data_IF_903286743068
#
_entry.id   IF_903286743068
#
_cell.length_a   1.000
_cell.length_b   1.000
_cell.length_c   1.000
_cell.angle_alpha   90.00
_cell.angle_beta   90.00
_cell.angle_gamma   90.00
#
_symmetry.space_group_name_H-M   'P 1'
#
loop_
_entity.id
_entity.type
_entity.pdbx_description
1 polymer ?
#
# COMPACT_ATOMS: atom_id res chain seq x y z
N UNK A 1 16.05 5.91 4.35
CA UNK A 1 14.86 6.05 4.86
C UNK A 1 14.81 4.72 5.26
N UNK A 2 14.03 4.65 6.42
CA UNK A 2 13.41 3.38 6.56
C UNK A 2 12.50 2.79 6.32
N UNK A 3 12.64 1.54 5.39
CA UNK A 3 12.02 0.87 4.53
C UNK A 3 11.05 0.01 5.19
N UNK A 4 9.84 0.11 5.93
CA UNK A 4 8.79 -0.55 7.06
C UNK A 4 7.88 -1.50 5.61
N UNK A 5 8.23 -2.35 5.49
CA UNK A 5 7.07 -3.12 4.54
C UNK A 5 6.01 -4.07 5.29
N UNK A 6 5.33 -4.99 5.14
CA UNK A 6 3.92 -5.72 5.96
C UNK A 6 4.42 -6.79 4.77
N UNK A 7 4.39 -8.03 5.19
CA UNK A 7 4.46 -9.29 4.48
C UNK A 7 3.29 -10.32 5.35
N UNK A 8 2.47 -10.43 3.75
CA UNK A 8 1.06 -10.72 3.82
C UNK A 8 1.70 -13.07 3.80
N UNK A 9 1.46 -13.50 4.88
CA UNK A 9 2.03 -15.04 4.87
C UNK A 9 0.88 -15.80 4.94
N UNK A 10 0.64 -16.81 4.45
CA UNK A 10 -0.39 -17.95 5.02
C UNK A 10 -0.18 -19.64 4.08
N UNK A 11 -0.43 -20.50 4.72
CA UNK A 11 -0.86 -21.89 3.68
C UNK A 11 -1.23 -21.67 2.20
N UNK A 12 -1.08 -22.68 1.39
CA UNK A 12 -1.38 -23.08 0.24
C UNK A 12 -3.36 -22.65 0.19
N UNK A 13 -3.59 -22.02 -0.71
CA UNK A 13 -5.23 -21.91 -0.53
C UNK A 13 -6.19 -21.14 0.80
N UNK A 14 -5.50 -20.73 1.76
CA UNK A 14 -6.47 -20.02 2.26
C UNK A 14 -6.99 -18.62 2.28
N UNK A 15 -6.69 -18.24 0.80
CA UNK A 15 -7.36 -16.81 0.43
C UNK A 15 -6.25 -15.40 0.77
N UNK A 16 -4.83 -15.74 0.69
CA UNK A 16 -4.12 -15.03 0.36
C UNK A 16 -3.60 -13.98 -0.45
N UNK A 17 -3.56 -14.31 -1.47
CA UNK A 17 -3.95 -13.63 -2.46
C UNK A 17 -5.36 -12.66 -3.02
N UNK A 18 -6.48 -13.37 -2.49
CA UNK A 18 -7.87 -12.74 -2.18
C UNK A 18 -7.64 -11.18 -1.78
N UNK A 19 -7.39 -11.41 -0.15
CA UNK A 19 -6.70 -10.50 1.11
C UNK A 19 -6.01 -9.26 -0.23
N UNK A 20 -4.60 -9.99 -0.98
CA UNK A 20 -3.46 -8.72 -1.03
C UNK A 20 -4.32 -8.10 -2.48
N UNK A 21 -5.02 -8.55 -3.02
CA UNK A 21 -5.77 -7.94 -4.25
C UNK A 21 -7.12 -6.95 -3.39
N UNK A 22 -7.46 -7.32 -2.86
CA UNK A 22 -8.93 -6.28 -1.87
C UNK A 22 -8.07 -5.15 -1.52
N UNK A 23 -6.90 -5.87 -1.11
CA UNK A 23 -5.72 -4.34 -0.21
C UNK A 23 -5.60 -3.40 -1.45
N UNK A 24 -5.01 -3.88 -2.44
CA UNK A 24 -4.45 -3.17 -3.56
C UNK A 24 -5.23 -2.56 -4.42
N UNK A 25 -6.50 -3.11 -4.08
CA UNK A 25 -7.90 -2.69 -5.19
C UNK A 25 -7.24 -2.84 -6.74
N UNK A 26 -6.77 -4.09 -7.18
CA UNK A 26 -5.92 -4.48 -8.87
C UNK A 26 -5.24 -2.96 -9.33
N UNK A 27 -5.02 -1.82 -9.02
CA UNK A 27 -4.53 -0.71 -9.63
C UNK A 27 -3.48 -0.14 -8.41
N UNK A 28 -2.26 -0.78 -9.50
CA UNK A 28 -0.67 -0.39 -8.79
C UNK A 28 -0.86 1.14 -9.79
N UNK A 29 -0.99 2.20 -9.62
CA UNK A 29 -0.35 2.90 -10.44
C UNK A 29 0.78 3.63 -9.48
N UNK A 30 1.74 3.16 -9.60
CA UNK A 30 3.62 3.49 -8.89
C UNK A 30 3.99 4.78 -9.60
N UNK A 31 3.16 5.54 -10.55
CA UNK A 31 3.95 6.33 -10.96
C UNK A 31 4.17 7.48 -10.07
N UNK A 32 3.25 7.70 -8.84
CA UNK A 32 3.46 8.87 -7.97
C UNK A 32 4.54 8.80 -6.81
N UNK A 33 5.23 7.71 -7.40
CA UNK A 33 6.68 7.18 -6.29
C UNK A 33 7.49 6.81 -7.07
N UNK A 34 8.86 7.64 -6.97
CA UNK A 34 10.02 7.76 -7.87
C UNK A 34 11.00 6.57 -6.97
N UNK A 35 11.41 5.48 -7.81
CA UNK A 35 12.50 4.73 -7.22
C UNK A 35 11.76 3.79 -6.86
N UNK A 36 10.53 3.49 -7.24
CA UNK A 36 9.80 2.03 -6.72
C UNK A 36 9.94 1.14 -8.24
N UNK A 37 10.81 -0.57 -7.69
CA UNK A 37 10.56 -1.39 -8.42
C UNK A 37 9.12 -2.08 -8.54
N UNK A 38 8.48 -2.16 -9.63
CA UNK A 38 7.39 -2.73 -10.15
C UNK A 38 7.51 -4.42 -10.05
N UNK A 39 7.46 -4.95 -8.40
CA UNK A 39 6.77 -5.84 -8.33
C UNK A 39 5.62 -6.26 -8.10
N UNK A 40 5.63 -7.15 -9.26
CA UNK A 40 3.54 -7.42 -8.68
C UNK A 40 3.34 -8.13 -7.62
N UNK A 41 4.34 -8.30 -6.72
CA UNK A 41 3.83 -9.09 -5.82
C UNK A 41 3.58 -7.91 -4.62
N UNK A 42 4.03 -6.34 -4.92
CA UNK A 42 3.92 -5.78 -4.09
C UNK A 42 2.82 -4.58 -4.21
N UNK A 43 2.24 -4.02 -3.28
CA UNK A 43 1.24 -3.07 -3.36
C UNK A 43 1.75 -2.46 -2.32
N UNK A 44 0.72 -0.96 -3.07
CA UNK A 44 1.10 -0.07 -2.27
C UNK A 44 0.02 0.71 -1.71
N UNK A 45 -0.71 1.03 -0.64
CA UNK A 45 -2.02 1.50 -0.10
C UNK A 45 -1.72 2.45 0.86
N UNK A 46 -2.81 3.88 0.22
CA UNK A 46 -2.99 4.63 1.05
C UNK A 46 -3.12 4.79 2.86
N UNK A 47 -2.79 5.30 3.73
CA UNK A 47 -3.17 5.19 4.98
C UNK A 47 -4.88 6.04 5.34
N UNK A 48 -5.95 5.66 5.71
CA UNK A 48 -6.73 6.88 5.75
C UNK A 48 -6.73 7.45 6.90
N UNK A 49 -6.69 8.42 6.81
CA UNK A 49 -6.67 9.76 8.06
C UNK A 49 -7.41 11.29 7.54
N UNK A 50 -8.50 10.95 8.39
CA UNK A 50 -9.51 12.24 8.48
C UNK A 50 -8.92 13.64 8.81
N UNK A 51 -7.61 13.52 9.99
CA UNK A 51 -7.17 14.29 10.31
C UNK A 51 -6.02 14.91 9.04
N UNK A 52 -5.79 14.44 8.47
CA UNK A 52 -4.79 14.90 7.44
C UNK A 52 -5.89 15.84 6.37
N UNK A 53 -6.98 15.50 5.63
CA UNK A 53 -8.07 16.23 5.06
C UNK A 53 -8.54 17.72 5.84
N UNK A 54 -8.62 17.57 7.28
CA UNK A 54 -9.13 18.90 8.37
C UNK A 54 -8.03 19.49 8.04
N UNK A 55 -6.17 19.26 8.05
CA UNK A 55 -5.50 19.69 8.17
C UNK A 55 -5.36 20.68 6.43
N UNK A 56 -5.25 20.09 5.72
CA UNK A 56 -5.11 20.44 4.43
C UNK A 56 -6.33 21.66 4.03
N UNK A 57 -7.25 21.64 4.73
CA UNK A 57 -8.34 22.54 4.68
C UNK A 57 -8.39 23.64 4.98
N UNK A 58 -7.58 23.88 6.60
CA UNK A 58 -7.01 24.75 7.47
C UNK A 58 -5.87 25.74 6.64
N UNK A 59 -4.90 24.78 6.21
CA UNK A 59 -3.68 25.11 5.94
C UNK A 59 -4.00 26.08 4.07
N UNK A 60 -5.29 25.36 3.62
CA UNK A 60 -5.29 25.91 2.22
C UNK A 60 -4.33 25.27 1.15
N UNK A 61 -3.53 23.83 1.48
CA UNK A 61 -2.45 23.23 0.80
C UNK A 61 -3.15 22.61 -0.65
N UNK A 62 -2.16 23.07 -1.58
CA UNK A 62 -2.39 22.44 -2.83
C UNK A 62 -2.52 21.26 -3.24
N UNK A 63 -2.25 20.17 -2.04
CA UNK A 63 -2.10 18.63 -2.76
C UNK A 63 -2.19 17.77 -1.08
N UNK A 64 -2.95 16.91 -1.27
CA UNK A 64 -2.55 16.12 0.05
C UNK A 64 -1.92 15.08 -0.10
N UNK A 65 -0.90 14.22 0.48
CA UNK A 65 -0.36 13.43 0.75
C UNK A 65 -0.54 12.61 1.74
N UNK A 66 -1.11 11.61 1.49
CA UNK A 66 -1.05 10.52 2.66
C UNK A 66 -0.03 9.57 3.24
N UNK A 67 0.09 9.02 4.12
CA UNK A 67 0.99 8.16 4.58
C UNK A 67 0.31 6.99 3.62
N UNK A 68 1.50 5.62 3.47
CA UNK A 68 1.37 4.75 2.56
C UNK A 68 2.36 3.60 3.41
N UNK A 69 1.79 2.42 3.22
CA UNK A 69 2.03 1.04 3.86
C UNK A 69 1.61 0.14 2.25
N UNK A 70 3.13 -0.30 2.59
CA UNK A 70 3.84 -1.15 1.39
C UNK A 70 3.63 -2.67 1.80
N UNK A 71 2.22 -3.73 1.56
CA UNK A 71 2.15 -4.94 1.99
C UNK A 71 2.75 -5.70 0.48
N UNK A 72 3.25 -6.81 0.93
CA UNK A 72 4.06 -8.18 0.25
C UNK A 72 3.40 -9.16 0.46
N UNK A 73 2.96 -9.55 -1.28
CA UNK A 73 2.34 -11.23 -1.45
C UNK A 73 3.48 -11.84 -1.47
N UNK A 74 3.90 -12.96 0.40
CA UNK A 74 4.86 -13.69 0.31
C UNK A 74 4.47 -15.15 0.16
N UNK A 75 4.78 -15.76 -1.06
CA UNK A 75 4.76 -17.05 -1.68
C UNK A 75 4.69 -18.34 -0.36
N UNK A 76 3.69 -19.31 -0.58
CA UNK A 76 3.23 -20.08 0.09
C UNK A 76 4.78 -20.69 1.32
N UNK A 77 4.68 -20.68 2.54
CA UNK A 77 5.63 -21.59 3.13
C UNK A 77 5.03 -23.32 2.69
N UNK A 78 6.01 -23.99 2.27
CA UNK A 78 5.91 -25.41 1.40
C UNK A 78 6.00 -26.14 2.49
#
# INVERSE_FOLDING_TARGET
MSKLSVGIVGLPNVGKSTLFNALTKKSVPAENYPFCTIDPSVGIVPVPDERLDKLALLSKSKKVIPAVVEFVDIAGLV
#
